data_IF_382548422347
#
_entry.id   IF_382548422347
#
_cell.length_a   1.000
_cell.length_b   1.000
_cell.length_c   1.000
_cell.angle_alpha   90.00
_cell.angle_beta   90.00
_cell.angle_gamma   90.00
#
_symmetry.space_group_name_H-M   'P 1'
#
loop_
_entity.id
_entity.type
_entity.pdbx_description
1 polymer ?
#
# COMPACT_ATOMS: atom_id res chain seq x y z
N UNK A 1 5.45 18.15 -19.30
CA UNK A 1 6.55 16.88 -19.73
C UNK A 1 6.66 16.33 -21.01
N UNK A 2 7.57 16.81 -21.83
CA UNK A 2 7.23 15.50 -22.95
C UNK A 2 7.54 14.15 -23.17
N UNK A 3 7.02 13.30 -24.02
CA UNK A 3 6.75 11.85 -24.07
C UNK A 3 8.39 11.46 -23.77
N UNK A 4 9.02 11.88 -23.71
CA UNK A 4 10.56 11.70 -23.68
C UNK A 4 11.09 11.77 -22.00
N UNK A 5 10.42 12.68 -21.45
CA UNK A 5 10.73 12.97 -20.34
C UNK A 5 10.16 12.32 -19.04
N UNK A 6 8.87 11.75 -19.41
CA UNK A 6 7.73 10.63 -18.92
C UNK A 6 8.53 9.08 -19.42
N UNK A 7 9.22 8.74 -20.20
CA UNK A 7 9.96 7.66 -20.63
C UNK A 7 11.09 7.18 -19.47
N UNK A 8 12.33 8.84 -19.63
CA UNK A 8 12.93 8.85 -18.73
C UNK A 8 12.93 8.41 -17.19
N UNK A 9 11.90 9.31 -16.61
CA UNK A 9 11.10 9.16 -15.22
C UNK A 9 11.19 7.66 -14.72
N UNK A 10 10.04 7.03 -16.06
CA UNK A 10 9.86 5.47 -16.16
C UNK A 10 10.71 4.43 -15.97
N UNK A 11 12.01 4.93 -16.85
CA UNK A 11 13.04 4.23 -16.89
C UNK A 11 13.74 3.80 -15.57
N UNK A 12 13.64 5.62 -14.98
CA UNK A 12 14.86 5.94 -14.15
C UNK A 12 14.14 4.98 -12.54
N UNK A 13 12.64 5.12 -12.41
CA UNK A 13 12.10 4.74 -11.41
C UNK A 13 12.13 3.21 -11.50
N UNK A 14 11.67 2.64 -12.67
CA UNK A 14 11.84 1.00 -12.62
C UNK A 14 13.58 0.53 -12.26
N UNK A 15 14.62 1.64 -12.83
CA UNK A 15 16.22 0.96 -12.24
C UNK A 15 16.11 0.75 -10.66
N UNK A 16 15.54 1.71 -9.69
CA UNK A 16 15.62 2.00 -8.35
C UNK A 16 14.57 0.67 -7.88
N UNK A 17 13.53 0.49 -8.71
CA UNK A 17 12.92 -0.49 -8.22
C UNK A 17 13.42 -1.75 -8.41
N UNK A 18 14.06 -2.08 -9.22
CA UNK A 18 14.87 -3.30 -9.79
C UNK A 18 16.44 -3.43 -8.39
N UNK A 19 17.13 -1.94 -7.83
CA UNK A 19 17.45 -2.09 -6.80
C UNK A 19 17.18 -2.30 -5.78
N UNK A 20 16.14 -2.12 -5.47
CA UNK A 20 15.09 -2.21 -4.01
C UNK A 20 14.88 -3.82 -3.78
N UNK A 21 14.81 -4.41 -4.78
CA UNK A 21 14.02 -5.96 -5.20
C UNK A 21 15.41 -6.39 -4.49
N UNK A 22 16.60 -6.00 -5.50
CA UNK A 22 17.44 -6.70 -4.91
C UNK A 22 18.22 -6.92 -3.89
N UNK A 23 17.74 -6.10 -2.76
CA UNK A 23 18.02 -5.94 -1.07
C UNK A 23 16.58 -6.80 -0.81
N UNK A 24 15.52 -7.62 -1.44
CA UNK A 24 14.67 -8.23 -0.75
C UNK A 24 15.13 -9.81 -1.30
N UNK A 25 16.22 -10.01 -2.08
CA UNK A 25 16.32 -11.14 -2.58
C UNK A 25 17.29 -12.08 -1.62
N UNK A 26 17.64 -11.44 -0.32
CA UNK A 26 18.42 -12.32 1.02
C UNK A 26 17.31 -12.63 1.87
N UNK A 27 15.94 -11.99 1.72
CA UNK A 27 14.99 -12.13 2.26
C UNK A 27 13.91 -13.29 1.65
N UNK A 28 13.98 -14.09 0.58
CA UNK A 28 13.13 -14.34 -0.38
C UNK A 28 12.07 -15.58 0.01
N UNK A 29 12.46 -15.86 1.79
CA UNK A 29 11.92 -16.70 2.62
C UNK A 29 10.54 -16.62 2.96
N UNK A 30 11.10 -15.61 3.80
CA UNK A 30 10.12 -14.67 4.67
C UNK A 30 8.75 -14.05 3.52
N UNK A 31 9.49 -13.65 2.54
CA UNK A 31 8.75 -12.79 1.47
C UNK A 31 7.96 -13.56 1.33
N UNK A 32 8.37 -14.99 0.81
CA UNK A 32 7.59 -16.81 0.43
C UNK A 32 5.94 -16.63 1.09
N UNK A 33 6.34 -16.60 2.83
CA UNK A 33 5.76 -16.64 4.00
C UNK A 33 4.67 -15.59 4.07
N UNK A 34 5.00 -14.43 3.53
CA UNK A 34 4.16 -13.40 3.87
C UNK A 34 3.15 -13.68 2.27
N UNK A 35 3.80 -14.10 1.23
CA UNK A 35 2.98 -14.20 0.20
C UNK A 35 1.85 -15.52 0.87
N UNK A 36 1.85 -16.22 1.18
CA UNK A 36 1.20 -17.43 1.26
C UNK A 36 0.43 -17.23 2.55
N UNK A 37 0.39 -16.04 3.51
CA UNK A 37 -0.43 -15.64 4.31
C UNK A 37 -1.22 -14.58 3.70
N UNK A 38 -1.02 -13.88 2.39
CA UNK A 38 -2.11 -13.44 1.42
C UNK A 38 -2.79 -14.25 0.59
N UNK A 39 -2.31 -15.24 0.27
CA UNK A 39 -3.12 -16.05 -0.42
C UNK A 39 -4.22 -16.88 0.79
N UNK A 40 -3.74 -16.97 2.18
CA UNK A 40 -4.76 -17.68 2.66
C UNK A 40 -5.82 -16.55 3.43
N UNK A 41 -5.62 -15.19 3.31
CA UNK A 41 -6.47 -14.14 3.75
C UNK A 41 -7.21 -13.78 2.39
N UNK A 42 -6.61 -13.71 1.03
CA UNK A 42 -7.60 -13.89 -0.01
C UNK A 42 -8.21 -14.88 -0.51
N UNK A 43 -8.26 -15.80 0.06
CA UNK A 43 -9.19 -17.24 0.03
C UNK A 43 -9.96 -17.09 0.67
N UNK A 44 -9.96 -16.21 1.55
CA UNK A 44 -11.29 -16.38 3.15
C UNK A 44 -12.49 -15.27 2.28
N UNK A 45 -11.81 -14.56 1.10
CA UNK A 45 -13.09 -13.47 1.10
C UNK A 45 -13.99 -14.18 -0.04
N UNK A 46 -13.66 -14.87 -0.87
CA UNK A 46 -14.86 -15.98 -1.20
C UNK A 46 -15.77 -16.86 -0.78
N UNK A 47 -14.83 -17.06 0.60
CA UNK A 47 -15.90 -17.94 1.49
C UNK A 47 -16.90 -17.19 2.27
N UNK A 48 -16.73 -15.85 2.93
CA UNK A 48 -17.34 -15.36 3.36
C UNK A 48 -18.74 -14.77 2.18
N UNK A 49 -18.49 -14.49 0.66
CA UNK A 49 -19.37 -14.47 0.03
C UNK A 49 -20.02 -15.43 0.00
N UNK A 50 -19.72 -16.56 -0.37
CA UNK A 50 -20.37 -18.65 -0.22
C UNK A 50 -21.53 -18.23 0.88
N UNK A 51 -20.94 -17.58 2.22
CA UNK A 51 -21.85 -17.71 3.23
C UNK A 51 -22.81 -16.98 3.62
N UNK A 52 -23.01 -15.80 2.77
CA UNK A 52 -24.06 -14.63 2.95
C UNK A 52 -24.66 -15.52 1.65
N UNK A 53 -24.52 -16.16 0.47
CA UNK A 53 -25.23 -16.75 0.24
C UNK A 53 -26.09 -17.72 0.18
N UNK A 54 -25.56 -18.67 1.35
CA UNK A 54 -26.37 -19.94 2.20
C UNK A 54 -27.31 -19.36 3.04
N UNK A 55 -26.97 -18.29 3.91
CA UNK A 55 -27.92 -17.76 4.89
C UNK A 55 -28.95 -17.11 4.04
N UNK A 56 -29.07 -16.34 3.12
CA UNK A 56 -30.10 -15.85 1.89
C UNK A 56 -31.08 -16.71 1.73
N UNK A 57 -30.47 -17.59 0.90
CA UNK A 57 -31.08 -18.75 0.77
C UNK A 57 -31.68 -19.46 1.60
N UNK A 58 -31.08 -20.05 2.86
CA UNK A 58 -32.07 -20.58 4.13
C UNK A 58 -33.31 -19.72 4.46
N UNK A 59 -32.79 -18.61 4.61
CA UNK A 59 -33.99 -17.85 5.45
C UNK A 59 -35.10 -17.45 4.09
N UNK A 60 -35.05 -17.42 2.87
CA UNK A 60 -36.08 -17.39 1.87
C UNK A 60 -36.71 -18.85 1.73
N UNK A 61 -36.15 -20.05 2.11
CA UNK A 61 -36.68 -21.22 2.01
C UNK A 61 -37.42 -22.08 2.62
N UNK A 62 -37.44 -20.68 4.30
CA UNK A 62 -38.97 -20.96 5.03
C UNK A 62 -38.44 -22.52 6.58
N UNK A 63 -37.32 -23.13 5.95
CA UNK A 63 -37.48 -24.38 6.46
C UNK A 63 -36.03 -23.71 7.44
N UNK A 64 -36.00 -24.62 8.98
CA UNK A 64 -35.29 -25.27 9.73
C UNK A 64 -34.04 -25.56 9.14
N UNK A 65 -33.19 -24.57 8.44
CA UNK A 65 -32.06 -24.88 7.26
C UNK A 65 -31.06 -25.79 8.25
N UNK A 66 -30.29 -27.01 7.85
CA UNK A 66 -29.42 -27.46 8.77
C UNK A 66 -28.31 -26.86 7.54
N UNK A 67 -26.87 -26.48 8.01
CA UNK A 67 -25.72 -25.92 7.49
C UNK A 67 -24.55 -26.88 8.12
N UNK A 68 -24.23 -27.71 7.06
CA UNK A 68 -23.26 -28.73 6.96
C UNK A 68 -23.98 -29.65 8.09
N UNK A 69 -24.76 -29.93 8.42
CA UNK A 69 -25.63 -30.92 9.22
C UNK A 69 -26.01 -30.84 10.61
N UNK A 70 -25.69 -29.13 10.45
CA UNK A 70 -25.52 -28.35 12.13
C UNK A 70 -27.19 -27.45 11.97
N UNK A 71 -27.61 -27.27 12.92
CA UNK A 71 -28.90 -26.28 12.79
C UNK A 71 -28.66 -24.83 12.51
N UNK A 72 -28.79 -23.97 11.77
CA UNK A 72 -28.42 -22.58 11.04
C UNK A 72 -28.09 -21.56 12.00
N UNK A 73 -28.97 -21.74 13.20
CA UNK A 73 -28.84 -21.15 14.78
C UNK A 73 -27.12 -21.13 15.22
N UNK A 74 -26.75 -22.45 15.04
CA UNK A 74 -25.06 -22.78 15.53
C UNK A 74 -24.34 -22.87 14.52
N UNK A 75 -24.80 -23.34 13.41
CA UNK A 75 -23.57 -23.53 12.14
C UNK A 75 -23.18 -22.47 11.58
N UNK A 76 -24.25 -21.17 11.51
CA UNK A 76 -23.67 -19.84 11.18
C UNK A 76 -22.65 -19.26 11.76
N UNK A 77 -22.68 -19.26 13.02
CA UNK A 77 -21.97 -18.12 14.28
C UNK A 77 -20.47 -18.95 14.48
N UNK A 78 -20.67 -20.02 14.48
CA UNK A 78 -19.38 -21.24 14.45
C UNK A 78 -18.34 -21.04 12.91
N UNK A 79 -19.47 -20.73 11.78
CA UNK A 79 -18.43 -20.73 10.46
C UNK A 79 -18.25 -19.25 10.51
N UNK A 80 -18.58 -18.01 10.71
CA UNK A 80 -18.27 -17.05 10.87
C UNK A 80 -17.27 -17.10 11.97
N UNK A 81 -17.24 -17.12 12.62
CA UNK A 81 -15.43 -17.65 13.43
C UNK A 81 -14.55 -18.64 13.24
N UNK A 82 -14.76 -19.25 12.47
CA UNK A 82 -13.84 -20.34 11.71
C UNK A 82 -12.97 -19.49 10.36
N UNK A 83 -13.88 -18.87 9.80
CA UNK A 83 -13.20 -17.88 8.68
C UNK A 83 -13.09 -16.75 8.96
N UNK A 84 -13.10 -16.00 10.17
CA UNK A 84 -12.53 -14.89 10.95
C UNK A 84 -10.99 -15.43 11.30
N UNK A 85 -11.47 -16.29 12.09
CA UNK A 85 -9.97 -17.02 12.27
C UNK A 85 -8.90 -17.31 11.26
N UNK A 86 -9.26 -17.94 10.74
CA UNK A 86 -8.59 -18.40 9.18
C UNK A 86 -8.01 -17.09 8.17
N UNK A 87 -8.82 -15.50 8.66
CA UNK A 87 -8.72 -14.48 7.68
C UNK A 87 -7.68 -13.89 8.71
N UNK A 88 -7.69 -13.79 10.35
CA UNK A 88 -7.07 -13.43 10.65
C UNK A 88 -5.43 -14.08 10.64
N UNK A 89 -5.48 -15.32 10.70
CA UNK A 89 -4.20 -15.86 10.54
C UNK A 89 -3.55 -15.75 9.61
N UNK A 90 -4.28 -15.76 8.26
CA UNK A 90 -3.92 -15.38 7.07
C UNK A 90 -2.99 -13.52 6.81
N UNK A 91 -3.75 -13.21 7.71
CA UNK A 91 -3.75 -11.44 7.60
C UNK A 91 -2.22 -11.55 8.40
N UNK A 92 -2.20 -12.22 9.77
CA UNK A 92 -1.11 -12.10 10.62
C UNK A 92 0.15 -12.55 10.42
N UNK A 93 0.19 -13.42 9.77
CA UNK A 93 1.30 -14.20 8.51
C UNK A 93 2.13 -13.13 7.77
N UNK A 94 0.93 -13.23 7.34
CA UNK A 94 1.50 -12.04 5.57
C UNK A 94 1.57 -10.38 5.99
N UNK A 95 1.24 -9.47 7.25
CA UNK A 95 2.03 -8.73 7.50
C UNK A 95 3.01 -8.57 8.39
N UNK A 96 2.80 -9.78 9.46
CA UNK A 96 4.41 -10.00 10.48
C UNK A 96 5.85 -10.16 9.63
N UNK A 97 5.46 -11.32 7.79
CA UNK A 97 6.59 -11.70 7.41
C UNK A 97 7.01 -10.35 6.64
N UNK A 98 5.97 -9.80 6.01
CA UNK A 98 6.67 -8.54 4.92
C UNK A 98 7.31 -7.55 5.87
N UNK A 99 6.51 -7.28 7.29
CA UNK A 99 7.55 -6.75 8.13
C UNK A 99 9.26 -6.67 8.74
N UNK A 100 8.98 -7.77 8.26
CA UNK A 100 10.36 -7.84 9.06
C UNK A 100 11.07 -8.21 7.44
N UNK A 101 11.03 -8.48 6.44
CA UNK A 101 11.21 -8.00 5.08
C UNK A 101 11.69 -6.75 4.94
N UNK A 102 10.69 -5.83 5.12
CA UNK A 102 11.03 -4.36 5.42
C UNK A 102 12.40 -3.93 6.04
N UNK A 103 11.75 -4.31 7.42
CA UNK A 103 12.70 -4.26 8.54
C UNK A 103 14.43 -4.53 8.26
N UNK A 104 14.44 -6.15 7.64
CA UNK A 104 15.82 -6.20 7.08
C UNK A 104 16.61 -5.14 5.59
N UNK A 105 15.95 -5.16 4.74
CA UNK A 105 15.91 -4.12 3.94
C UNK A 105 16.50 -2.68 4.75
N UNK A 106 15.64 -2.19 5.42
CA UNK A 106 16.48 -0.48 6.16
C UNK A 106 17.65 -1.16 6.56
N UNK A 107 17.44 -1.80 7.21
CA UNK A 107 18.78 -2.24 7.97
C UNK A 107 19.92 -2.91 6.99
N UNK A 108 19.72 -3.20 6.05
CA UNK A 108 21.34 -3.29 4.97
C UNK A 108 21.18 -2.03 4.34
N UNK A 109 20.46 -1.51 3.67
CA UNK A 109 20.23 -0.16 3.16
C UNK A 109 21.52 1.11 4.18
N UNK A 110 20.67 0.43 5.48
CA UNK A 110 21.72 1.78 6.27
C UNK A 110 23.02 1.52 6.46
N UNK A 111 22.85 0.15 6.41
CA UNK A 111 24.83 -0.26 6.98
C UNK A 111 24.78 0.08 5.66
N UNK A 112 24.92 0.20 4.23
CA UNK A 112 25.34 -0.15 3.08
C UNK A 112 25.72 1.65 2.90
N UNK A 113 24.79 2.60 3.30
CA UNK A 113 24.81 3.83 3.35
C UNK A 113 26.03 4.76 4.16
N UNK A 114 25.52 4.01 5.39
CA UNK A 114 26.97 4.26 6.60
C UNK A 114 28.17 3.77 5.90
N UNK A 115 28.39 2.50 5.27
CA UNK A 115 29.47 2.08 5.11
C UNK A 115 29.95 2.69 3.64
N UNK A 116 29.40 3.15 2.85
CA UNK A 116 29.77 3.88 1.51
C UNK A 116 30.01 5.56 2.34
N UNK A 117 29.88 6.32 3.67
CA UNK A 117 29.68 7.29 4.10
C UNK A 117 31.61 7.37 4.42
N UNK A 118 31.27 6.34 4.87
CA UNK A 118 33.23 6.63 5.52
C UNK A 118 34.10 6.18 4.55
N UNK A 119 33.83 5.97 3.57
CA UNK A 119 35.09 5.96 2.20
C UNK A 119 34.96 7.33 1.56
N UNK A 120 33.85 8.38 1.70
CA UNK A 120 33.96 9.32 1.15
C UNK A 120 35.41 10.59 1.85
N UNK A 121 35.81 10.78 0.73
CA UNK A 121 36.34 12.14 0.97
C UNK A 121 35.87 12.99 2.19
N UNK A 122 37.30 13.40 2.74
CA UNK A 122 37.24 14.48 4.00
C UNK A 122 36.50 15.93 3.55
N UNK A 123 36.67 16.42 2.34
CA UNK A 123 36.27 17.81 1.80
C UNK A 123 34.54 17.34 1.47
N UNK A 124 34.21 16.52 0.73
CA UNK A 124 32.43 15.96 0.76
C UNK A 124 31.89 16.02 2.42
N UNK A 125 32.69 15.44 3.50
CA UNK A 125 31.93 15.36 4.40
C UNK A 125 32.26 17.19 5.38
N UNK A 126 33.30 17.90 5.28
CA UNK A 126 33.41 19.09 5.86
C UNK A 126 32.16 20.39 4.78
N UNK A 127 31.95 19.72 3.81
CA UNK A 127 31.35 20.57 3.11
C UNK A 127 29.64 20.44 2.97
N UNK A 128 29.40 19.32 3.92
CA UNK A 128 27.70 18.92 3.66
C UNK A 128 27.48 18.93 5.44
N UNK A 129 26.20 19.46 5.83
CA UNK A 129 25.94 19.58 7.45
C UNK A 129 25.80 17.97 7.83
N UNK A 130 26.23 17.85 8.61
CA UNK A 130 26.23 16.09 9.46
C UNK A 130 24.94 15.84 10.16
N UNK A 131 23.61 16.82 10.70
CA UNK A 131 22.50 16.41 10.13
C UNK A 131 21.73 16.09 9.15
N UNK A 132 22.19 16.83 7.95
CA UNK A 132 21.57 16.39 7.10
C UNK A 132 21.69 15.05 6.01
N UNK A 133 23.26 14.39 6.61
CA UNK A 133 23.58 13.54 6.17
C UNK A 133 22.91 12.34 7.40
N UNK A 134 22.89 12.61 8.51
CA UNK A 134 22.28 11.37 9.90
C UNK A 134 20.58 11.68 9.35
N UNK A 135 19.89 12.85 8.79
CA UNK A 135 18.66 12.22 8.58
C UNK A 135 18.50 11.94 7.23
N UNK A 136 19.50 11.67 6.23
CA UNK A 136 19.25 10.97 5.05
C UNK A 136 19.52 9.27 5.35
N UNK A 137 20.31 8.83 6.11
CA UNK A 137 20.26 7.34 6.31
C UNK A 137 19.05 7.42 7.48
N UNK A 138 18.51 8.06 8.46
CA UNK A 138 17.38 7.78 9.11
C UNK A 138 16.25 7.85 8.79
N UNK A 139 16.06 8.63 8.25
CA UNK A 139 14.37 9.04 7.84
C UNK A 139 14.30 8.77 5.95
N UNK A 140 14.63 9.10 4.81
CA UNK A 140 14.86 9.03 3.88
C UNK A 140 14.72 7.56 3.83
N UNK A 141 15.91 6.83 3.90
CA UNK A 141 15.73 5.23 4.37
C UNK A 141 14.58 5.00 4.49
N UNK A 142 13.95 4.80 5.50
CA UNK A 142 13.02 4.49 6.49
C UNK A 142 11.92 5.02 5.39
N UNK A 143 11.53 5.66 4.61
CA UNK A 143 10.34 6.61 3.98
C UNK A 143 10.56 5.87 2.54
N UNK A 144 11.14 5.76 2.36
CA UNK A 144 11.58 4.84 0.25
C UNK A 144 10.97 3.43 0.72
N UNK A 145 11.68 2.89 1.77
CA UNK A 145 12.04 1.30 2.13
C UNK A 145 10.11 1.11 2.53
N UNK A 146 9.56 1.79 3.48
CA UNK A 146 7.88 1.84 3.79
C UNK A 146 7.20 2.19 2.48
N UNK A 147 7.47 3.29 1.79
CA UNK A 147 6.57 3.15 0.46
C UNK A 147 6.53 2.40 -0.49
N UNK A 148 7.65 1.53 -0.35
CA UNK A 148 8.00 0.50 -1.26
C UNK A 148 7.40 -0.75 -0.60
N UNK A 149 7.56 -1.07 0.47
CA UNK A 149 7.02 -2.26 1.24
C UNK A 149 5.18 -2.44 1.33
N UNK A 150 4.55 -1.03 1.14
CA UNK A 150 3.66 -0.46 1.03
C UNK A 150 2.82 -1.13 -0.22
N UNK A 151 3.53 -0.51 -0.94
CA UNK A 151 3.03 -0.90 -2.10
C UNK A 151 3.07 -2.48 -3.02
N UNK A 152 4.32 -3.42 -2.57
CA UNK A 152 4.46 -4.61 -2.75
C UNK A 152 3.21 -5.44 -2.14
N UNK A 153 2.88 -5.06 -0.69
CA UNK A 153 1.82 -5.38 -0.31
C UNK A 153 0.57 -5.27 -0.59
N UNK A 154 -0.10 -4.03 -1.02
CA UNK A 154 -1.35 -3.53 -1.63
C UNK A 154 -0.84 -4.26 -2.94
N UNK A 155 -0.12 -4.47 -4.19
CA UNK A 155 -0.42 -5.65 -5.17
C UNK A 155 -0.68 -6.89 -4.80
N UNK A 156 -0.05 -7.32 -3.80
CA UNK A 156 -0.13 -8.72 -2.71
C UNK A 156 -1.06 -9.04 -2.75
N UNK A 157 -1.76 -8.60 -1.42
CA UNK A 157 -2.50 -8.44 -0.93
C UNK A 157 -4.31 -8.08 -1.85
N UNK A 158 -4.11 -7.16 -2.03
CA UNK A 158 -5.53 -6.65 -2.87
C UNK A 158 -5.12 -7.32 -4.29
N UNK A 159 -4.33 -7.52 -4.66
CA UNK A 159 -4.41 -8.04 -5.99
C UNK A 159 -4.90 -9.73 -6.09
N UNK A 160 -4.12 -11.00 -5.39
CA UNK A 160 -4.88 -11.68 -4.89
C UNK A 160 -6.45 -11.28 -4.46
N UNK A 161 -6.90 -10.80 -3.94
CA UNK A 161 -8.24 -10.55 -3.18
C UNK A 161 -9.12 -10.16 -4.74
N UNK A 162 -8.43 -9.39 -5.79
CA UNK A 162 -9.42 -9.64 -6.90
C UNK A 162 -9.16 -10.84 -7.60
N UNK A 163 -8.05 -11.78 -7.64
CA UNK A 163 -8.34 -12.90 -8.21
C UNK A 163 -8.97 -13.68 -7.76
N UNK A 164 -9.18 -13.95 -6.49
CA UNK A 164 -9.62 -15.08 -6.11
C UNK A 164 -11.53 -14.43 -6.25
N UNK A 165 -11.57 -13.44 -5.50
CA UNK A 165 -13.26 -12.78 -6.13
C UNK A 165 -13.44 -13.15 -7.35
N UNK A 166 -12.74 -12.59 -8.17
CA UNK A 166 -13.06 -12.53 -9.58
C UNK A 166 -13.20 -13.63 -10.40
N UNK A 167 -12.39 -14.98 -9.70
CA UNK A 167 -12.32 -16.14 -9.76
C UNK A 167 -13.89 -17.18 -9.37
N UNK A 168 -14.27 -16.85 -8.49
CA UNK A 168 -15.51 -16.85 -7.82
C UNK A 168 -16.50 -16.32 -7.92
N UNK A 169 -17.03 -15.26 -8.65
CA UNK A 169 -17.88 -14.71 -9.52
C UNK A 169 -17.68 -14.88 -10.76
N UNK A 170 -16.83 -15.63 -11.32
CA UNK A 170 -17.21 -15.94 -12.63
C UNK A 170 -17.51 -17.75 -12.87
N UNK A 171 -17.72 -18.22 -11.54
CA UNK A 171 -17.52 -19.20 -11.37
C UNK A 171 -19.36 -19.67 -10.80
N UNK A 172 -19.54 -18.44 -10.60
CA UNK A 172 -21.08 -18.31 -9.66
C UNK A 172 -21.78 -17.91 -10.61
N UNK A 173 -21.54 -16.96 -11.67
CA UNK A 173 -22.01 -16.21 -12.82
C UNK A 173 -21.46 -15.93 -13.34
N UNK A 174 -21.13 -16.25 -15.16
CA UNK A 174 -19.80 -15.65 -15.54
C UNK A 174 -20.82 -14.26 -16.75
N UNK A 175 -21.71 -14.61 -16.96
CA UNK A 175 -22.53 -13.32 -17.41
C UNK A 175 -22.76 -12.39 -17.08
N UNK A 176 -23.20 -12.51 -15.82
CA UNK A 176 -23.31 -10.89 -14.84
C UNK A 176 -21.66 -10.80 -14.50
N UNK A 177 -20.50 -11.32 -14.41
CA UNK A 177 -19.33 -10.76 -14.28
C UNK A 177 -19.19 -10.24 -15.70
N UNK A 178 -18.83 -10.50 -16.91
CA UNK A 178 -18.81 -10.02 -17.91
C UNK A 178 -19.59 -8.32 -17.94
N UNK A 179 -20.43 -8.01 -17.24
CA UNK A 179 -21.37 -7.39 -17.59
C UNK A 179 -21.08 -5.98 -16.10
N UNK A 180 -20.69 -6.87 -15.23
CA UNK A 180 -19.45 -5.70 -14.79
C UNK A 180 -18.18 -5.49 -15.12
N UNK A 181 -17.58 -6.61 -15.35
CA UNK A 181 -16.30 -6.08 -16.71
C UNK A 181 -16.66 -5.09 -17.19
N UNK A 182 -17.57 -5.12 -18.30
CA UNK A 182 -18.20 -4.04 -19.19
C UNK A 182 -17.95 -2.47 -18.32
N UNK A 183 -18.76 -2.89 -17.22
CA UNK A 183 -18.70 -1.41 -16.64
C UNK A 183 -17.15 -1.03 -16.27
N UNK A 184 -16.14 -1.47 -16.24
CA UNK A 184 -15.19 -1.09 -15.64
C UNK A 184 -13.93 0.03 -16.00
N UNK A 185 -13.83 -0.16 -17.72
CA UNK A 185 -13.14 0.67 -18.27
C UNK A 185 -14.21 2.12 -18.22
N UNK A 186 -15.51 1.89 -18.00
CA UNK A 186 -16.10 3.80 -18.13
C UNK A 186 -15.88 3.85 -16.37
N UNK A 187 -15.80 3.55 -15.25
CA UNK A 187 -15.33 3.76 -14.27
C UNK A 187 -13.84 4.36 -14.26
N UNK A 188 -13.16 3.32 -14.91
CA UNK A 188 -11.83 4.01 -15.54
C UNK A 188 -11.45 5.10 -16.36
N UNK A 189 -12.07 5.49 -16.82
CA UNK A 189 -12.15 7.02 -17.68
C UNK A 189 -13.00 7.99 -16.77
N UNK A 190 -14.06 7.57 -16.03
CA UNK A 190 -14.44 8.59 -15.27
C UNK A 190 -13.33 8.60 -13.88
N UNK A 191 -12.66 7.98 -13.07
CA UNK A 191 -11.43 8.09 -12.16
C UNK A 191 -10.75 8.99 -13.07
N UNK A 192 -10.28 8.97 -14.53
CA UNK A 192 -9.16 9.57 -14.88
C UNK A 192 -9.41 10.80 -15.25
N UNK A 193 -10.33 11.08 -15.92
CA UNK A 193 -10.75 12.82 -16.09
C UNK A 193 -10.99 13.39 -14.83
N UNK A 194 -11.27 12.65 -13.54
CA UNK A 194 -11.72 13.15 -12.14
C UNK A 194 -10.23 13.53 -11.71
N UNK A 195 -9.44 12.47 -11.78
CA UNK A 195 -7.88 13.10 -11.52
C UNK A 195 -7.06 14.01 -11.78
N UNK A 196 -7.26 13.84 -12.92
CA UNK A 196 -6.75 15.75 -13.77
C UNK A 196 -6.91 16.83 -13.00
N UNK A 197 -8.22 16.61 -12.90
CA UNK A 197 -9.12 18.07 -11.87
C UNK A 197 -8.59 18.18 -10.32
N UNK A 198 -8.49 17.10 -9.91
CA UNK A 198 -8.00 16.89 -8.43
C UNK A 198 -6.53 17.33 -8.59
N UNK A 199 -5.62 16.77 -9.27
CA UNK A 199 -4.28 17.27 -9.91
C UNK A 199 -3.75 19.16 -10.16
N UNK A 200 -4.76 19.32 -10.46
CA UNK A 200 -4.61 20.80 -11.15
C UNK A 200 -5.07 21.81 -9.72
N UNK A 201 -6.41 21.16 -8.60
CA UNK A 201 -6.36 21.57 -7.76
C UNK A 201 -5.46 21.77 -6.54
N UNK A 202 -4.80 20.11 -6.29
CA UNK A 202 -4.16 20.00 -5.01
C UNK A 202 -2.46 20.78 -5.60
N UNK A 203 -2.06 20.73 -6.89
CA UNK A 203 -1.29 21.73 -7.51
C UNK A 203 -0.83 23.16 -6.67
N UNK A 204 -2.55 24.07 -6.82
CA UNK A 204 -2.90 25.06 -6.68
C UNK A 204 -2.92 25.46 -5.08
N UNK A 205 -3.30 23.98 -4.22
CA UNK A 205 -3.50 24.15 -2.82
C UNK A 205 -1.53 24.20 -2.55
N UNK A 206 -0.82 23.43 -2.74
CA UNK A 206 0.36 23.58 -2.62
C UNK A 206 1.19 24.33 -3.12
N UNK A 207 0.54 25.18 -4.03
CA UNK A 207 1.13 26.53 -3.85
C UNK A 207 0.89 27.82 -2.95
N UNK A 208 -0.15 27.62 -2.86
CA UNK A 208 -0.93 28.39 -1.82
C UNK A 208 -0.54 28.36 -0.10
N UNK A 209 -0.17 27.10 -0.28
CA UNK A 209 0.68 26.82 1.20
C UNK A 209 2.01 27.21 1.37
N UNK A 210 2.95 26.95 0.22
CA UNK A 210 3.79 27.88 0.37
C UNK A 210 3.94 28.92 0.08
N UNK A 211 3.02 29.48 -0.05
CA UNK A 211 3.59 31.38 0.00
C UNK A 211 2.66 31.35 1.50
N UNK A 212 1.77 30.67 2.25
CA UNK A 212 1.48 31.15 3.51
C UNK A 212 2.63 30.59 4.39
N UNK A 213 3.94 29.21 3.82
CA UNK A 213 4.59 29.42 4.54
C UNK A 213 5.80 30.29 4.18
N UNK A 214 5.85 30.85 3.29
CA UNK A 214 7.01 32.01 2.85
C UNK A 214 6.97 33.26 3.77
N UNK A 215 5.53 33.97 3.85
CA UNK A 215 5.12 34.83 4.57
C UNK A 215 4.96 34.67 6.22
N UNK A 216 4.56 33.45 6.78
CA UNK A 216 4.63 33.25 8.08
C UNK A 216 6.48 32.91 8.22
N UNK A 217 7.13 32.67 7.56
CA UNK A 217 8.90 32.77 8.05
C UNK A 217 8.96 34.07 7.75
N UNK A 218 9.12 34.65 7.02
CA UNK A 218 8.96 36.20 6.68
C UNK A 218 8.76 36.87 7.77
N UNK A 219 7.35 37.08 8.72
CA UNK A 219 7.07 37.62 9.62
C UNK A 219 7.54 36.76 11.03
N UNK A 220 7.92 36.00 11.21
CA UNK A 220 9.31 35.46 12.14
C UNK A 220 10.26 35.44 11.88
N UNK A 221 11.10 35.75 11.13
CA UNK A 221 12.55 36.30 10.97
C UNK A 221 12.24 37.88 10.95
N UNK A 222 11.32 38.67 10.12
CA UNK A 222 11.48 40.44 10.58
C UNK A 222 10.01 40.23 11.91
N UNK A 223 9.82 39.79 12.81
CA UNK A 223 9.04 39.46 14.04
C UNK A 223 9.49 41.01 14.86
N UNK A 224 10.40 41.66 14.96
CA UNK A 224 10.95 42.97 15.32
C UNK A 224 10.58 43.86 14.96
N UNK A 225 10.82 43.58 13.44
CA UNK A 225 10.06 45.20 12.38
C UNK A 225 8.55 45.26 12.53
N UNK A 226 7.68 43.69 13.12
CA UNK A 226 6.46 43.73 12.79
C UNK A 226 5.85 44.42 13.81
N UNK A 227 6.50 44.29 15.02
CA UNK A 227 6.69 44.27 16.46
C UNK A 227 6.40 45.77 16.81
N UNK A 228 7.73 46.22 15.91
CA UNK A 228 8.19 48.11 16.55
C UNK A 228 6.61 49.17 15.62
N UNK A 229 6.01 48.69 14.27
CA UNK A 229 5.26 49.36 13.43
C UNK A 229 3.81 48.84 13.57
N UNK A 230 3.55 47.64 15.02
CA UNK A 230 2.01 47.54 14.83
C UNK A 230 1.44 46.52 14.30
N UNK A 231 1.94 45.50 13.17
CA UNK A 231 1.59 44.98 12.53
C UNK A 231 1.00 43.60 12.93
#
# INVERSE_FOLDING_TARGET
MSDSEKESFARSSARIYARLLGYVKPYWLPFGISILGFMIFASSQPAMAWMLKYFVDGLTAGESGMFLGVPLIWGFPLFIILVALYQGLGSFLGNYYIAKVSLGVVHDLRTSLFNNLLTLPNRYLDNHNSGHLVSRITFNVTMVTGAATDAIKVVFREGMTVIFLFAYLLWMNWQLTLVLMAILPVIGLMVNSTSKKFRKQSHKIQTAMGDVTHVTSETISGYRVVRSFGG
#
